data_IF_282306919966
#
_entry.id   IF_282306919966
#
_cell.length_a   1.000
_cell.length_b   1.000
_cell.length_c   1.000
_cell.angle_alpha   90.00
_cell.angle_beta   90.00
_cell.angle_gamma   90.00
#
_symmetry.space_group_name_H-M   'P 1'
#
loop_
_entity.id
_entity.type
_entity.pdbx_description
1 polymer ?
#
# COMPACT_ATOMS: atom_id res chain seq x y z
N UNK A 1 16.71 -5.59 12.83
CA UNK A 1 17.29 -7.31 12.12
C UNK A 1 18.61 -7.86 12.85
N UNK A 2 18.84 -8.80 12.11
CA UNK A 2 20.21 -9.59 12.98
C UNK A 2 21.00 -9.96 11.52
N UNK A 3 22.26 -9.84 11.37
CA UNK A 3 22.57 -10.53 10.76
C UNK A 3 23.83 -11.87 10.85
N UNK A 4 24.22 -12.83 10.71
CA UNK A 4 24.76 -13.85 10.62
C UNK A 4 25.92 -14.25 9.93
N UNK A 5 27.06 -14.37 10.11
CA UNK A 5 27.74 -15.39 8.80
C UNK A 5 27.59 -16.64 8.86
N UNK A 6 27.19 -17.64 8.47
CA UNK A 6 27.48 -19.01 8.20
C UNK A 6 28.62 -19.36 7.91
N UNK A 7 29.27 -19.02 7.04
CA UNK A 7 30.62 -18.92 6.55
C UNK A 7 31.49 -17.35 6.74
N UNK A 8 32.38 -17.38 7.19
CA UNK A 8 32.90 -16.24 7.29
C UNK A 8 33.29 -15.72 6.30
N UNK A 9 32.44 -14.12 5.59
CA UNK A 9 32.65 -13.44 4.47
C UNK A 9 32.48 -14.59 3.46
N UNK A 10 31.71 -15.37 3.41
CA UNK A 10 31.54 -16.23 2.39
C UNK A 10 29.94 -16.62 1.98
N UNK A 11 29.30 -16.32 3.44
CA UNK A 11 27.53 -16.93 3.37
C UNK A 11 27.27 -16.09 4.41
N UNK A 12 26.26 -15.12 4.14
CA UNK A 12 25.78 -14.47 5.28
C UNK A 12 24.27 -14.28 4.96
N UNK A 13 23.22 -14.26 6.09
CA UNK A 13 21.86 -14.38 6.26
C UNK A 13 21.84 -13.41 7.01
N UNK A 14 20.48 -12.72 7.02
CA UNK A 14 20.28 -11.86 7.54
C UNK A 14 18.61 -11.65 7.40
N UNK A 15 17.89 -11.95 8.51
CA UNK A 15 16.60 -11.35 9.40
C UNK A 15 16.04 -10.60 10.26
N UNK A 16 14.57 -10.17 9.81
CA UNK A 16 14.56 -9.12 10.47
C UNK A 16 12.86 -9.45 10.43
N UNK A 17 12.00 -8.32 11.53
CA UNK A 17 10.29 -8.38 11.68
C UNK A 17 10.35 -7.37 12.22
N UNK A 18 9.29 -6.67 11.40
CA UNK A 18 8.57 -5.44 11.23
C UNK A 18 6.75 -5.53 12.23
N UNK A 19 6.45 -5.25 13.45
CA UNK A 19 5.34 -5.07 13.78
C UNK A 19 4.88 -3.20 13.31
N UNK A 20 3.33 -3.47 12.94
CA UNK A 20 2.96 -1.88 12.64
C UNK A 20 1.68 -2.11 13.91
N UNK A 21 0.84 -1.02 14.69
CA UNK A 21 -0.17 -0.37 14.97
C UNK A 21 -0.52 0.79 14.87
N UNK A 22 -1.49 0.51 14.07
CA UNK A 22 -2.00 2.19 13.19
C UNK A 22 -2.99 2.42 13.26
N UNK A 23 -3.58 3.62 13.82
CA UNK A 23 -5.02 4.14 13.30
C UNK A 23 -5.28 4.55 12.82
N UNK A 24 -5.96 4.59 11.68
CA UNK A 24 -6.41 5.68 11.02
C UNK A 24 -8.09 6.03 10.90
N UNK A 25 -8.11 7.70 10.51
CA UNK A 25 -9.86 8.02 10.71
C UNK A 25 -10.05 9.06 10.14
N UNK A 26 -11.21 9.13 9.77
CA UNK A 26 -11.93 10.23 8.66
C UNK A 26 -12.92 10.86 9.34
N UNK A 27 -12.91 12.23 9.34
CA UNK A 27 -13.37 12.81 9.93
C UNK A 27 -13.92 14.57 9.13
N UNK A 28 -14.85 14.97 8.93
CA UNK A 28 -15.49 16.41 8.33
C UNK A 28 -16.49 16.43 7.23
N UNK A 29 -16.07 16.53 6.11
CA UNK A 29 -17.11 16.72 5.12
C UNK A 29 -16.52 16.99 3.59
N UNK A 30 -16.83 16.52 2.66
CA UNK A 30 -16.64 16.88 1.43
C UNK A 30 -17.74 16.82 0.92
N UNK A 31 -17.11 18.23 -0.48
CA UNK A 31 -18.34 18.67 -0.82
C UNK A 31 -17.61 19.82 -2.14
N UNK A 32 -18.75 19.27 -3.36
CA UNK A 32 -18.32 19.78 -4.40
C UNK A 32 -18.16 21.61 -4.45
N UNK A 33 -17.49 21.94 -5.06
CA UNK A 33 -17.37 23.55 -4.94
C UNK A 33 -18.68 23.94 -6.18
N UNK A 34 -19.76 23.58 -6.58
CA UNK A 34 -20.52 23.43 -7.71
C UNK A 34 -21.62 23.49 -6.48
N UNK A 35 -22.48 24.53 -6.36
CA UNK A 35 -23.32 24.25 -4.80
C UNK A 35 -22.61 25.55 -4.23
N UNK A 36 -21.93 24.76 -3.34
CA UNK A 36 -21.24 25.72 -2.24
C UNK A 36 -20.53 26.87 -2.71
N UNK A 37 -21.61 28.22 -3.40
CA UNK A 37 -21.09 28.89 -3.97
C UNK A 37 -22.03 30.64 -2.81
N UNK A 38 -21.28 31.32 -2.36
CA UNK A 38 -21.53 32.32 -1.81
C UNK A 38 -21.94 33.56 -3.22
N UNK A 39 -23.48 33.89 -3.39
CA UNK A 39 -23.12 34.85 -4.16
C UNK A 39 -23.58 35.86 -4.08
N UNK A 40 -24.23 36.52 -1.94
CA UNK A 40 -24.31 37.73 -2.13
C UNK A 40 -23.10 38.19 -0.77
N UNK A 41 -22.91 39.45 -0.82
CA UNK A 41 -22.22 39.86 0.48
C UNK A 41 -23.03 39.00 1.53
N UNK A 42 -22.29 38.54 2.53
CA UNK A 42 -22.80 37.61 4.23
C UNK A 42 -21.63 37.57 4.88
N UNK A 43 -22.61 38.02 5.97
CA UNK A 43 -21.60 37.73 7.60
C UNK A 43 -21.40 36.62 7.95
N UNK A 44 -22.21 35.20 7.42
CA UNK A 44 -21.99 33.43 7.57
C UNK A 44 -20.77 32.88 6.77
N UNK A 45 -19.84 32.68 7.55
CA UNK A 45 -18.71 31.87 7.06
C UNK A 45 -19.16 30.59 7.69
N UNK A 46 -19.91 29.87 7.26
CA UNK A 46 -20.29 28.70 8.33
C UNK A 46 -20.29 27.67 7.88
N UNK A 47 -20.56 26.01 7.84
CA UNK A 47 -20.62 25.32 7.28
C UNK A 47 -22.20 25.31 5.87
N UNK A 48 -21.14 24.58 5.05
CA UNK A 48 -21.92 24.49 3.41
C UNK A 48 -22.96 23.92 3.26
N UNK A 49 -24.14 24.28 3.34
CA UNK A 49 -25.80 23.18 3.84
C UNK A 49 -25.98 22.77 2.24
N UNK A 50 -25.11 22.22 1.42
CA UNK A 50 -25.60 21.90 -0.17
C UNK A 50 -25.95 20.29 0.13
N UNK A 51 -27.12 19.67 -0.72
CA UNK A 51 -27.61 18.21 -0.16
C UNK A 51 -26.70 17.35 -0.88
N UNK A 52 -25.78 17.70 -1.77
CA UNK A 52 -24.65 16.70 -2.45
C UNK A 52 -23.66 16.75 -1.75
N UNK A 53 -23.28 17.08 -0.47
CA UNK A 53 -22.10 16.69 0.68
C UNK A 53 -21.96 15.25 1.19
N UNK A 54 -21.06 14.87 1.41
CA UNK A 54 -20.64 13.95 2.30
C UNK A 54 -20.36 14.41 3.84
N UNK A 55 -21.25 13.54 4.55
CA UNK A 55 -20.41 14.07 6.04
C UNK A 55 -19.48 12.96 6.46
N UNK A 56 -18.36 12.91 6.51
CA UNK A 56 -17.48 11.77 6.89
C UNK A 56 -17.67 11.31 8.09
N UNK A 57 -17.82 12.01 9.24
CA UNK A 57 -18.37 11.89 10.34
C UNK A 57 -19.79 10.81 10.58
N UNK A 58 -20.44 10.78 9.74
CA UNK A 58 -21.61 9.96 9.72
C UNK A 58 -21.34 8.50 8.83
N UNK A 59 -19.94 8.66 7.83
CA UNK A 59 -19.61 7.62 6.90
C UNK A 59 -19.44 6.43 7.79
N UNK A 60 -20.25 5.39 7.68
CA UNK A 60 -19.65 3.73 8.01
C UNK A 60 -19.12 2.99 6.83
N UNK A 61 -17.66 2.70 7.62
CA UNK A 61 -16.71 2.67 8.70
C UNK A 61 -16.07 4.02 7.90
N UNK A 62 -15.70 4.95 9.03
CA UNK A 62 -14.97 5.89 9.42
C UNK A 62 -13.43 6.30 10.23
N UNK A 63 -13.41 4.74 11.11
CA UNK A 63 -12.25 4.64 11.35
C UNK A 63 -11.68 2.94 11.34
N UNK A 64 -10.52 3.31 11.59
CA UNK A 64 -9.96 1.38 11.47
C UNK A 64 -8.66 1.15 12.21
N UNK A 65 -8.53 0.55 12.49
CA UNK A 65 -6.74 -0.22 13.19
C UNK A 65 -6.20 -0.82 12.17
N UNK A 66 -4.98 -1.07 11.38
CA UNK A 66 -4.47 -1.76 11.35
C UNK A 66 -3.24 -2.13 11.96
N UNK A 67 -3.07 -3.57 12.00
CA UNK A 67 -1.89 -4.38 12.72
C UNK A 67 -1.62 -5.03 12.30
N UNK A 68 -0.36 -5.61 12.32
CA UNK A 68 0.62 -7.20 11.40
C UNK A 68 1.80 -7.18 11.62
N UNK A 69 2.18 -7.83 11.43
CA UNK A 69 3.60 -8.41 10.82
C UNK A 69 4.25 -8.39 9.55
N UNK A 70 5.43 -7.71 9.28
CA UNK A 70 6.58 -7.94 7.54
C UNK A 70 7.34 -8.55 8.56
N UNK A 71 7.81 -9.97 7.60
CA UNK A 71 9.05 -10.27 7.50
C UNK A 71 10.16 -9.74 6.43
N UNK A 72 11.95 -9.81 6.41
CA UNK A 72 12.85 -9.30 5.62
C UNK A 72 13.73 -10.77 6.05
N UNK A 73 14.02 -11.57 4.96
CA UNK A 73 15.20 -12.35 5.02
C UNK A 73 15.92 -11.40 3.68
N UNK A 74 16.91 -11.80 3.64
CA UNK A 74 18.27 -11.74 2.75
C UNK A 74 19.34 -12.96 3.09
N UNK A 75 19.70 -13.34 2.08
CA UNK A 75 20.74 -14.23 2.13
C UNK A 75 21.72 -13.87 0.89
N UNK A 76 23.09 -13.96 1.19
CA UNK A 76 24.14 -12.96 0.42
C UNK A 76 25.31 -14.23 0.16
N UNK A 77 25.88 -14.99 -1.07
CA UNK A 77 26.56 -15.65 -1.04
C UNK A 77 27.84 -15.11 -2.28
N UNK A 78 29.14 -15.17 -1.62
CA UNK A 78 30.01 -14.56 -2.44
C UNK A 78 30.59 -15.90 -3.25
N UNK A 79 30.34 -16.33 -4.26
CA UNK A 79 31.07 -17.53 -4.82
C UNK A 79 32.28 -17.48 -5.35
N UNK A 80 32.75 -16.38 -5.50
CA UNK A 80 34.19 -15.58 -5.24
C UNK A 80 34.39 -14.39 -5.15
N UNK A 81 35.65 -13.77 -4.86
CA UNK A 81 35.89 -12.57 -4.11
C UNK A 81 35.39 -11.22 -5.44
N UNK A 82 34.94 -11.78 -6.65
CA UNK A 82 34.16 -10.74 -7.74
C UNK A 82 33.45 -11.06 -7.83
N UNK A 83 32.45 -11.84 -7.51
CA UNK A 83 30.73 -12.59 -7.76
C UNK A 83 30.27 -12.67 -6.78
N UNK A 84 29.14 -12.26 -6.47
CA UNK A 84 28.07 -12.39 -5.21
C UNK A 84 26.86 -12.54 -5.88
N UNK A 85 26.21 -13.81 -5.33
CA UNK A 85 24.95 -13.84 -5.47
C UNK A 85 24.02 -13.58 -4.57
N UNK A 86 22.62 -13.18 -4.33
CA UNK A 86 22.05 -12.98 -3.13
C UNK A 86 20.45 -13.60 -3.65
N UNK A 87 20.03 -13.67 -2.62
CA UNK A 87 18.43 -13.74 -2.60
C UNK A 87 17.71 -13.06 -1.50
N UNK A 88 16.68 -12.44 -1.90
CA UNK A 88 15.98 -11.46 -0.67
C UNK A 88 14.10 -11.81 -0.96
N UNK A 89 13.63 -12.25 0.19
CA UNK A 89 12.25 -12.07 0.74
C UNK A 89 11.82 -10.73 1.26
N UNK A 90 11.37 -10.34 0.90
CA UNK A 90 10.54 -9.54 1.63
C UNK A 90 8.81 -8.72 1.96
N UNK A 91 8.34 -8.39 3.02
CA UNK A 91 6.97 -7.97 2.48
C UNK A 91 6.84 -6.66 3.17
N UNK A 92 5.64 -6.12 2.68
CA UNK A 92 5.77 -5.26 2.48
C UNK A 92 3.56 -4.91 2.48
N UNK A 93 3.36 -4.02 2.72
CA UNK A 93 1.90 -2.91 3.01
C UNK A 93 1.65 -1.69 2.42
N UNK A 94 0.39 -1.86 1.73
CA UNK A 94 0.32 -0.54 1.91
C UNK A 94 -1.31 -0.27 2.44
N UNK A 95 -1.09 0.63 3.58
CA UNK A 95 -2.35 0.59 4.71
C UNK A 95 -3.75 1.06 3.79
N UNK A 96 -4.78 0.10 4.35
CA UNK A 96 -6.10 0.61 3.47
C UNK A 96 -7.06 2.08 3.79
N UNK A 97 -7.47 2.28 3.60
CA UNK A 97 -8.45 3.76 3.77
C UNK A 97 -9.77 3.96 3.34
N UNK A 98 -9.86 5.20 3.38
CA UNK A 98 -11.22 5.97 3.63
C UNK A 98 -11.41 6.57 2.15
N UNK A 99 -12.98 6.68 1.63
CA UNK A 99 -13.06 7.28 0.43
C UNK A 99 -13.86 8.41 0.96
N UNK A 100 -13.71 8.71 0.12
CA UNK A 100 -14.81 10.54 0.10
C UNK A 100 -16.15 10.60 -0.52
N UNK A 101 -17.19 9.35 0.11
CA UNK A 101 -18.73 8.67 0.07
C UNK A 101 -18.14 7.48 -0.77
N UNK A 102 -19.49 7.11 -0.96
CA UNK A 102 -19.75 6.14 -2.25
C UNK A 102 -20.65 6.85 -3.47
N UNK A 103 -20.19 6.43 -4.80
CA UNK A 103 -20.80 7.56 -5.59
C UNK A 103 -20.80 5.56 -6.97
N UNK A 104 -22.39 5.85 -7.24
CA UNK A 104 -22.25 5.10 -8.06
C UNK A 104 -22.00 6.01 -9.59
N UNK A 105 -20.71 4.94 -10.37
CA UNK A 105 -20.30 5.85 -11.28
C UNK A 105 -20.67 5.07 -12.82
N UNK A 106 -21.14 4.18 -12.63
CA UNK A 106 -21.85 3.96 -14.24
C UNK A 106 -23.11 3.00 -13.76
N UNK A 107 -24.57 3.51 -14.95
CA UNK A 107 -25.39 2.42 -14.60
C UNK A 107 -25.41 1.41 -15.58
N UNK A 108 -25.93 0.41 -15.50
CA UNK A 108 -25.62 -1.01 -16.31
C UNK A 108 -26.83 -0.69 -16.83
N UNK A 109 -26.80 -1.48 -18.26
CA UNK A 109 -28.13 -1.93 -19.34
C UNK A 109 -29.40 -2.00 -18.66
N UNK A 110 -29.32 -2.58 -17.63
CA UNK A 110 -30.53 -3.15 -16.67
C UNK A 110 -31.19 -1.99 -15.68
N UNK A 111 -30.39 -0.88 -15.70
CA UNK A 111 -30.49 0.12 -14.76
C UNK A 111 -30.06 0.34 -13.40
N UNK A 112 -29.43 -1.11 -13.24
CA UNK A 112 -28.83 -1.48 -12.09
C UNK A 112 -26.92 -0.65 -11.97
N UNK A 113 -26.06 0.00 -11.07
CA UNK A 113 -25.26 0.34 -11.01
C UNK A 113 -24.13 -0.63 -10.57
N UNK A 114 -23.20 -0.28 -11.84
CA UNK A 114 -22.45 -1.31 -12.13
C UNK A 114 -20.82 -1.30 -11.21
N UNK A 115 -20.86 -0.15 -11.17
CA UNK A 115 -19.64 0.15 -10.00
C UNK A 115 -19.96 1.08 -9.05
N UNK A 116 -20.08 1.00 -8.04
CA UNK A 116 -20.37 1.40 -6.93
C UNK A 116 -18.79 1.37 -6.22
N UNK A 117 -18.05 2.86 -5.70
CA UNK A 117 -17.30 2.97 -5.38
C UNK A 117 -17.06 3.02 -3.38
N UNK A 118 -16.60 2.16 -3.15
CA UNK A 118 -16.37 1.49 -1.80
C UNK A 118 -16.08 2.67 -0.61
N UNK A 119 -16.68 2.63 0.56
CA UNK A 119 -16.34 3.88 1.05
C UNK A 119 -15.07 3.39 1.99
N UNK A 120 -14.58 2.34 2.31
CA UNK A 120 -13.20 1.98 2.36
C UNK A 120 -12.58 1.14 1.95
N UNK A 121 -11.70 1.14 1.92
CA UNK A 121 -10.78 -0.34 1.45
C UNK A 121 -9.58 -0.92 2.49
N UNK A 122 -9.53 -1.87 2.32
CA UNK A 122 -8.43 -2.69 2.73
C UNK A 122 -7.55 -2.55 2.43
N UNK A 123 -6.72 -3.23 3.30
CA UNK A 123 -4.53 -2.87 3.46
C UNK A 123 -4.39 -4.33 2.37
N UNK A 124 -3.95 -4.01 1.45
CA UNK A 124 -2.74 -4.41 0.61
C UNK A 124 -1.61 -4.97 1.07
N UNK A 125 -1.13 -6.65 1.06
CA UNK A 125 0.15 -6.96 1.50
C UNK A 125 0.82 -7.49 0.25
N UNK A 126 2.20 -7.03 0.10
CA UNK A 126 3.30 -7.16 -0.95
C UNK A 126 4.17 -8.13 -0.51
N UNK A 127 4.08 -9.47 -1.36
CA UNK A 127 5.53 -9.95 -0.81
C UNK A 127 6.57 -10.21 -2.01
N UNK A 128 7.80 -9.36 -2.24
CA UNK A 128 8.63 -9.56 -2.71
C UNK A 128 9.73 -10.96 -2.81
N UNK A 129 9.98 -11.72 -3.71
CA UNK A 129 10.89 -12.40 -4.44
C UNK A 129 12.22 -12.16 -5.10
N UNK A 130 13.40 -11.92 -4.94
CA UNK A 130 14.62 -11.60 -5.51
C UNK A 130 15.22 -12.08 -5.79
N UNK A 131 15.97 -12.57 -6.54
CA UNK A 131 17.21 -13.03 -7.05
C UNK A 131 18.45 -12.28 -7.74
N UNK A 132 19.29 -11.69 -7.27
CA UNK A 132 20.32 -11.18 -7.80
C UNK A 132 21.86 -11.53 -7.87
N UNK A 133 22.21 -10.77 -8.40
CA UNK A 133 23.92 -12.02 -8.47
C UNK A 133 24.64 -9.40 -9.30
N UNK A 134 25.70 -9.37 -8.63
CA UNK A 134 27.00 -8.58 -8.30
C UNK A 134 28.73 -9.48 -8.70
N UNK A 135 28.90 -8.94 -9.66
CA UNK A 135 30.02 -9.50 -10.94
C UNK A 135 30.90 -8.47 -11.13
N UNK A 136 32.38 -8.46 -10.99
CA UNK A 136 33.07 -7.59 -11.28
C UNK A 136 34.15 -8.08 -12.02
N UNK A 137 34.58 -7.51 -13.25
CA UNK A 137 35.37 -8.11 -14.59
C UNK A 137 36.66 -7.02 -14.55
N UNK A 138 37.56 -7.30 -15.55
CA UNK A 138 38.86 -6.55 -15.86
C UNK A 138 39.16 -6.14 -14.81
N UNK A 139 39.88 -6.52 -13.56
CA UNK A 139 40.43 -5.86 -12.33
C UNK A 139 39.55 -4.53 -11.79
N UNK A 140 38.21 -5.15 -12.06
CA UNK A 140 37.32 -4.15 -11.27
C UNK A 140 37.09 -3.14 -11.95
N UNK A 141 37.60 -3.23 -13.35
CA UNK A 141 36.96 -2.02 -14.04
C UNK A 141 35.62 -2.14 -14.52
N UNK A 142 34.51 -3.10 -15.01
CA UNK A 142 33.23 -3.06 -15.22
C UNK A 142 32.60 -3.72 -14.24
N UNK A 143 31.80 -3.69 -13.70
CA UNK A 143 30.41 -4.06 -12.88
C UNK A 143 29.45 -4.67 -13.78
N UNK A 144 29.03 -5.61 -13.44
CA UNK A 144 28.08 -6.25 -14.22
C UNK A 144 27.24 -6.63 -12.83
N UNK A 145 25.94 -5.90 -12.72
CA UNK A 145 24.72 -6.87 -12.11
C UNK A 145 23.48 -6.85 -12.83
N UNK A 146 23.03 -7.74 -12.33
CA UNK A 146 21.59 -8.32 -12.41
C UNK A 146 20.75 -9.43 -11.16
N UNK A 147 19.23 -8.58 -11.53
CA UNK A 147 18.29 -9.62 -10.43
C UNK A 147 16.89 -9.69 -11.46
N UNK A 148 16.59 -10.19 -10.61
CA UNK A 148 14.69 -11.04 -11.53
C UNK A 148 14.19 -11.20 -10.03
N UNK A 149 13.13 -10.33 -10.07
CA UNK A 149 12.13 -10.62 -8.85
C UNK A 149 10.15 -10.49 -9.52
N UNK A 150 10.03 -11.20 -8.43
CA UNK A 150 8.50 -11.78 -8.78
C UNK A 150 7.59 -11.06 -7.47
N UNK A 151 7.37 -10.12 -7.70
CA UNK A 151 6.07 -9.61 -6.52
C UNK A 151 4.84 -10.21 -6.95
N UNK A 152 4.19 -10.29 -5.25
CA UNK A 152 2.71 -11.04 -5.53
C UNK A 152 1.98 -10.12 -4.24
N UNK A 153 0.86 -9.55 -4.72
CA UNK A 153 0.01 -8.88 -4.10
C UNK A 153 -1.19 -9.78 -3.84
N UNK A 154 -0.98 -10.14 -2.55
CA UNK A 154 -1.65 -11.16 -1.49
C UNK A 154 -3.00 -10.95 -1.31
N UNK A 155 -3.61 -9.45 -0.95
CA UNK A 155 -4.90 -8.92 -0.36
C UNK A 155 -4.65 -7.47 -1.47
N UNK A 156 -5.38 -7.80 -2.76
CA UNK A 156 -6.08 -6.36 -3.01
C UNK A 156 -7.08 -5.78 -2.61
N UNK A 157 -6.72 -4.41 -2.77
CA UNK A 157 -8.30 -3.53 -1.71
C UNK A 157 -9.24 -3.35 -2.75
N UNK A 158 -9.98 -4.87 -2.50
CA UNK A 158 -11.42 -4.61 -2.90
C UNK A 158 -12.30 -4.68 -1.88
N UNK A 159 -12.81 -3.19 -2.02
CA UNK A 159 -14.14 -2.64 -0.99
C UNK A 159 -15.62 -3.25 -1.21
N UNK A 160 -15.86 -4.41 -1.75
CA UNK A 160 -16.81 -5.00 -2.20
C UNK A 160 -16.87 -6.05 -0.53
N UNK A 161 -17.26 -5.95 0.10
CA UNK A 161 -18.10 -6.74 0.82
C UNK A 161 -19.49 -7.28 0.15
N UNK A 162 -19.11 -8.09 -0.91
CA UNK A 162 -20.57 -8.87 -1.74
C UNK A 162 -21.25 -9.60 -0.29
N UNK A 163 -22.35 -9.42 0.42
CA UNK A 163 -22.96 -10.23 0.80
C UNK A 163 -23.51 -11.44 0.33
N UNK A 164 -23.65 -12.80 1.15
CA UNK A 164 -24.02 -13.66 0.26
C UNK A 164 -25.80 -13.87 0.64
#
# INVERSE_FOLDING_TARGET
SVSYDIVPKVLTITGGMRYYDMYDGVAGGDFGSFGCKQFSTTTYFGRCLHSNGVNLNAQVPNSQVLTGHLGRANLSWHITPDVMVYYTYSQGYRPGGFNRGAKALLPGPDGVDQYITPKAYTTDLLTNNEVGWKSEWFEHHLLVNGALYQEHVGQCADGAVLPL
#
